data_IF_199044137617
#
_entry.id   IF_199044137617
#
_cell.length_a   1.000
_cell.length_b   1.000
_cell.length_c   1.000
_cell.angle_alpha   90.00
_cell.angle_beta   90.00
_cell.angle_gamma   90.00
#
_symmetry.space_group_name_H-M   'P 1'
#
loop_
_entity.id
_entity.type
_entity.pdbx_description
1 polymer ?
#
# COMPACT_ATOMS: atom_id res chain seq x y z
N UNK A 1 -5.82 -1.19 -13.99
CA UNK A 1 -4.89 -1.66 -12.93
C UNK A 1 -3.12 -1.13 -13.22
N UNK A 2 -2.77 -0.43 -12.04
CA UNK A 2 -1.53 -0.01 -11.65
C UNK A 2 -0.62 -1.04 -11.17
N UNK A 3 0.36 -1.08 -11.80
CA UNK A 3 1.25 -1.88 -10.28
C UNK A 3 2.51 -1.12 -10.03
N UNK A 4 2.98 -0.94 -8.77
CA UNK A 4 3.55 0.51 -8.14
C UNK A 4 4.57 -0.51 -7.20
N UNK A 5 5.39 -1.57 -7.97
CA UNK A 5 6.57 -1.74 -7.18
C UNK A 5 7.78 -1.31 -6.64
N UNK A 6 8.81 -1.70 -5.25
CA UNK A 6 9.73 -0.83 -4.66
C UNK A 6 9.23 0.84 -5.06
N UNK A 7 7.97 1.39 -4.69
CA UNK A 7 7.60 2.72 -4.64
C UNK A 7 8.08 2.79 -2.71
N UNK A 8 9.09 3.69 -2.64
CA UNK A 8 9.14 4.39 -1.33
C UNK A 8 8.09 5.72 -1.00
N UNK A 9 7.01 5.65 -0.08
CA UNK A 9 6.89 7.22 -0.26
C UNK A 9 6.94 7.56 1.09
N UNK A 10 7.21 8.91 1.26
CA UNK A 10 7.52 9.32 2.40
C UNK A 10 6.66 9.39 3.65
N UNK A 11 7.31 9.38 4.78
CA UNK A 11 6.39 9.54 6.02
C UNK A 11 5.86 10.05 6.00
N UNK A 12 6.00 11.46 6.29
CA UNK A 12 5.45 12.62 6.34
C UNK A 12 6.20 13.96 5.15
N UNK A 13 5.17 14.07 4.69
CA UNK A 13 4.59 15.03 3.83
C UNK A 13 5.59 16.57 4.30
N UNK A 14 6.83 17.01 3.26
CA UNK A 14 7.16 18.58 3.22
C UNK A 14 6.86 19.29 2.15
N UNK A 15 7.97 20.49 1.79
CA UNK A 15 7.82 20.48 0.35
C UNK A 15 8.63 20.21 -0.29
N UNK A 16 9.56 19.27 0.16
CA UNK A 16 11.00 18.44 -0.86
C UNK A 16 10.24 17.72 -1.50
N UNK A 17 8.95 16.52 -0.81
CA UNK A 17 8.93 15.46 -1.35
C UNK A 17 7.47 15.70 -1.69
N UNK A 18 6.53 17.15 -1.73
CA UNK A 18 5.29 17.21 -1.87
C UNK A 18 4.71 16.86 -3.81
N UNK A 19 6.00 17.35 -4.14
CA UNK A 19 5.54 17.31 -6.19
C UNK A 19 5.75 15.39 -6.41
N UNK A 20 6.19 14.99 -5.52
CA UNK A 20 6.67 13.55 -5.67
C UNK A 20 4.95 12.39 -5.78
N UNK A 21 4.94 13.14 -4.29
CA UNK A 21 3.35 12.49 -3.68
C UNK A 21 2.07 12.79 -4.41
N UNK A 22 2.22 14.10 -4.78
CA UNK A 22 0.90 14.51 -5.64
C UNK A 22 1.25 13.95 -7.34
N UNK A 23 2.23 13.88 -7.45
CA UNK A 23 2.77 12.70 -9.34
C UNK A 23 2.32 10.84 -8.47
N UNK A 24 2.53 10.74 -7.66
CA UNK A 24 2.07 9.56 -7.69
C UNK A 24 0.55 9.10 -7.14
N UNK A 25 0.35 10.47 -6.55
CA UNK A 25 -1.63 10.00 -6.34
C UNK A 25 -2.09 10.21 -7.55
N UNK A 26 -1.87 11.14 -8.69
CA UNK A 26 -2.14 11.51 -10.20
C UNK A 26 -2.31 10.06 -10.74
N UNK A 27 -1.21 9.46 -10.50
CA UNK A 27 -1.04 8.06 -11.69
C UNK A 27 -2.15 6.81 -11.14
N UNK A 28 -2.05 7.10 -9.81
CA UNK A 28 -2.97 5.97 -8.93
C UNK A 28 -4.65 5.97 -9.09
N UNK A 29 -4.80 7.09 -9.06
CA UNK A 29 -6.58 8.29 -9.21
C UNK A 29 -7.11 7.42 -10.08
N UNK A 30 -8.09 6.66 -9.39
CA UNK A 30 -9.32 5.97 -10.07
C UNK A 30 -9.50 4.93 -10.64
N UNK A 31 -8.07 4.27 -10.23
CA UNK A 31 -7.60 2.70 -10.67
C UNK A 31 -8.34 1.39 -10.12
N UNK A 32 -8.96 0.86 -11.01
CA UNK A 32 -9.75 -0.35 -10.49
C UNK A 32 -8.91 -1.29 -9.42
N UNK A 33 -7.62 -1.51 -9.77
CA UNK A 33 -6.54 -2.12 -8.98
C UNK A 33 -5.23 -1.47 -8.63
N UNK A 34 -4.98 -1.09 -7.71
CA UNK A 34 -3.73 -0.40 -7.33
C UNK A 34 -2.74 -2.03 -6.35
N UNK A 35 -2.07 -2.30 -7.08
CA UNK A 35 -0.59 -3.38 -6.43
C UNK A 35 0.72 -2.32 -6.09
N UNK A 36 0.41 -2.55 -4.58
CA UNK A 36 1.76 -1.58 -4.35
C UNK A 36 2.83 -2.40 -3.16
N UNK A 37 3.87 -2.10 -3.15
CA UNK A 37 4.82 -2.87 -1.98
C UNK A 37 4.34 -2.26 -1.01
N UNK A 38 4.06 -2.52 0.31
CA UNK A 38 4.11 -2.38 1.93
C UNK A 38 4.77 -3.13 2.49
N UNK A 39 6.26 -3.38 2.53
CA UNK A 39 7.36 -4.37 3.27
C UNK A 39 6.67 -4.30 4.55
N UNK A 40 6.69 -2.88 5.41
CA UNK A 40 7.36 -2.12 6.54
C UNK A 40 5.74 -1.60 7.46
N UNK A 41 5.64 -2.26 8.67
CA UNK A 41 4.95 -1.10 9.22
C UNK A 41 5.76 0.33 9.60
N UNK A 42 4.83 1.25 10.05
CA UNK A 42 5.31 2.40 10.32
C UNK A 42 6.65 2.83 11.30
N UNK A 43 6.41 2.43 11.78
CA UNK A 43 7.66 1.75 13.14
C UNK A 43 8.79 1.30 12.34
N UNK A 44 8.63 0.58 11.42
CA UNK A 44 9.77 -0.48 10.95
C UNK A 44 10.55 0.27 9.67
N UNK A 45 9.70 1.28 9.43
CA UNK A 45 10.33 2.24 7.85
C UNK A 45 10.71 3.70 8.77
N UNK A 46 10.59 3.86 9.80
CA UNK A 46 11.43 4.93 10.45
C UNK A 46 12.66 4.47 10.71
N UNK A 47 13.30 3.05 10.58
CA UNK A 47 14.47 2.44 11.14
C UNK A 47 14.98 2.10 9.70
N UNK A 48 14.62 2.39 8.35
CA UNK A 48 14.61 1.85 7.48
C UNK A 48 14.50 2.38 5.97
N UNK A 49 14.06 3.90 6.33
CA UNK A 49 14.39 5.09 5.51
C UNK A 49 15.67 4.80 4.12
N UNK A 50 15.12 5.05 2.82
CA UNK A 50 15.83 4.84 2.03
C UNK A 50 16.24 3.49 1.06
N UNK A 51 15.70 2.49 1.80
CA UNK A 51 16.01 1.16 1.58
C UNK A 51 14.58 1.18 0.68
N UNK A 52 13.93 1.55 -0.59
CA UNK A 52 12.95 1.42 -1.74
C UNK A 52 11.79 0.79 -1.61
N UNK A 53 11.31 0.66 0.42
CA UNK A 53 9.99 0.19 0.67
C UNK A 53 8.85 1.02 1.46
N UNK A 54 7.82 0.87 0.78
CA UNK A 54 7.29 1.90 1.99
C UNK A 54 6.37 0.93 3.00
N UNK A 55 5.71 2.17 3.72
CA UNK A 55 4.54 1.14 5.06
C UNK A 55 3.37 1.11 4.56
N UNK A 56 2.71 0.32 4.97
CA UNK A 56 1.24 -0.33 4.58
C UNK A 56 0.22 0.83 4.76
N UNK A 57 0.67 1.72 6.01
CA UNK A 57 -0.20 2.44 6.78
C UNK A 57 -0.03 4.23 5.89
N UNK A 58 1.13 4.43 5.30
CA UNK A 58 1.32 5.53 4.59
C UNK A 58 1.09 4.98 3.48
N UNK A 59 1.12 4.04 2.61
CA UNK A 59 0.07 3.71 1.91
C UNK A 59 -1.38 3.88 1.55
N UNK A 60 -1.93 3.43 2.57
CA UNK A 60 -3.48 3.54 2.75
C UNK A 60 -3.88 4.96 2.65
N UNK A 61 -2.85 5.93 3.74
CA UNK A 61 -3.55 7.43 3.63
C UNK A 61 -3.28 8.25 2.42
N UNK A 62 -2.31 7.66 1.68
CA UNK A 62 -2.35 8.92 0.61
C UNK A 62 -3.20 8.51 -0.39
N UNK A 63 -3.61 7.08 -0.50
CA UNK A 63 -4.30 6.18 -1.30
C UNK A 63 -6.10 6.43 -1.49
N UNK A 64 -6.70 6.10 0.01
CA UNK A 64 -7.84 5.83 0.63
C UNK A 64 -9.06 6.88 -0.09
N UNK A 65 -8.76 8.50 -0.46
CA UNK A 65 -9.52 9.25 -0.94
C UNK A 65 -9.64 9.04 -3.10
N UNK A 66 -8.54 8.37 -3.69
CA UNK A 66 -8.20 8.72 -4.78
C UNK A 66 -9.07 7.74 -5.67
N UNK A 67 -10.33 7.23 -5.14
CA UNK A 67 -11.52 6.45 -5.52
C UNK A 67 -10.44 5.04 -6.36
N UNK A 68 -9.48 4.32 -5.76
CA UNK A 68 -9.37 3.39 -6.04
C UNK A 68 -10.40 2.25 -5.55
N UNK A 69 -10.32 1.49 -6.35
CA UNK A 69 -11.59 0.50 -6.21
C UNK A 69 -11.13 -0.76 -5.16
N UNK A 70 -9.78 -0.90 -5.48
CA UNK A 70 -9.13 -2.50 -5.09
C UNK A 70 -7.23 -2.33 -4.95
N UNK A 71 -7.20 -2.28 -3.02
CA UNK A 71 -6.00 -1.85 -2.86
C UNK A 71 -5.61 -3.73 -2.73
N UNK A 72 -4.40 -3.97 -3.00
CA UNK A 72 -3.52 -5.02 -2.78
C UNK A 72 -2.19 -4.87 -2.54
N UNK A 73 -1.62 -4.83 -1.29
CA UNK A 73 -0.76 -4.75 -0.76
C UNK A 73 0.85 -6.16 -0.79
N UNK A 74 1.90 -6.05 -1.22
CA UNK A 74 2.89 -6.59 -1.73
C UNK A 74 3.91 -6.75 -0.77
N UNK A 75 5.19 -7.33 -1.28
CA UNK A 75 6.49 -7.78 -0.69
C UNK A 75 6.54 -7.20 1.14
N UNK A 76 6.16 -8.33 1.57
CA UNK A 76 6.17 -8.47 3.15
C UNK A 76 7.35 -8.47 3.74
N UNK A 77 7.66 -8.28 4.65
CA UNK A 77 9.35 -8.34 5.38
C UNK A 77 9.02 -9.92 5.56
N UNK A 78 9.45 -10.39 5.11
CA UNK A 78 10.62 -11.88 5.21
C UNK A 78 10.69 -11.98 6.95
N UNK A 79 11.12 -11.32 7.66
CA UNK A 79 11.16 -11.77 8.84
C UNK A 79 9.76 -11.08 10.05
N UNK A 80 8.48 -11.34 9.59
CA UNK A 80 7.37 -11.00 9.74
C UNK A 80 7.05 -12.40 9.70
N UNK A 81 6.28 -12.72 11.00
CA UNK A 81 5.60 -14.20 11.80
C UNK A 81 4.61 -14.15 10.87
N UNK A 82 3.97 -15.35 10.73
CA UNK A 82 2.51 -15.29 10.40
C UNK A 82 1.46 -14.67 11.12
N UNK A 83 2.07 -14.86 12.60
CA UNK A 83 0.73 -14.26 13.39
C UNK A 83 0.85 -12.47 13.11
N UNK A 84 2.02 -11.79 12.68
CA UNK A 84 2.15 -10.55 12.18
C UNK A 84 1.31 -10.50 11.49
N UNK A 85 1.85 -10.85 10.18
CA UNK A 85 0.71 -10.67 8.92
C UNK A 85 -0.23 -11.18 9.15
N UNK A 86 -1.06 -11.57 10.13
CA UNK A 86 -2.35 -12.20 10.44
C UNK A 86 -2.87 -10.77 10.88
N UNK A 87 -1.87 -9.85 11.57
CA UNK A 87 -2.67 -9.06 12.82
C UNK A 87 -2.14 -7.58 11.27
N UNK A 88 -1.94 -8.11 10.24
CA UNK A 88 -1.31 -6.59 9.57
C UNK A 88 -2.54 -6.56 8.36
N UNK A 89 -2.94 -8.35 7.79
CA UNK A 89 -4.49 -8.74 7.30
C UNK A 89 -5.52 -8.10 7.93
N UNK A 90 -5.51 -8.21 9.51
CA UNK A 90 -6.78 -8.02 10.06
C UNK A 90 -7.04 -6.03 9.96
N UNK A 91 -6.28 -5.54 10.14
CA UNK A 91 -6.37 -4.22 10.23
C UNK A 91 -6.66 -3.13 8.67
N UNK A 92 -5.70 -3.86 7.86
CA UNK A 92 -6.14 -4.15 6.05
C UNK A 92 -7.41 -4.58 6.11
N UNK A 93 -8.16 -5.80 6.85
CA UNK A 93 -9.38 -6.02 6.18
C UNK A 93 -10.22 -4.89 6.92
N UNK A 94 -9.91 -3.86 8.05
CA UNK A 94 -10.87 -3.51 8.48
C UNK A 94 -11.17 -2.32 8.20
N UNK A 95 -10.46 -1.60 6.83
CA UNK A 95 -10.75 -0.38 5.80
C UNK A 95 -11.59 -0.90 4.78
N UNK A 96 -11.99 -2.24 4.72
CA UNK A 96 -12.22 -2.45 3.34
C UNK A 96 -14.00 -2.27 3.54
N UNK A 97 -14.65 -1.54 2.65
CA UNK A 97 -16.19 -0.15 2.72
C UNK A 97 -16.18 0.84 2.84
N UNK A 98 -15.06 1.35 3.33
CA UNK A 98 -14.66 2.62 3.53
C UNK A 98 -14.15 3.62 2.73
N UNK A 99 -13.34 2.97 2.36
CA UNK A 99 -12.20 4.05 1.31
C UNK A 99 -12.22 2.93 0.09
N UNK A 100 -11.94 1.83 -0.07
CA UNK A 100 -11.91 0.54 -0.88
C UNK A 100 -13.24 -0.50 -1.14
N UNK A 101 -13.05 -0.91 -2.03
CA UNK A 101 -14.18 -2.31 -2.18
C UNK A 101 -13.45 -3.37 -1.55
N UNK A 102 -12.47 -3.46 -1.83
CA UNK A 102 -11.48 -4.41 -1.52
C UNK A 102 -10.02 -3.89 -1.01
N UNK A 103 -9.57 -4.24 0.28
CA UNK A 103 -8.02 -4.11 0.32
C UNK A 103 -7.58 -5.42 1.32
N UNK A 104 -6.57 -5.77 0.81
CA UNK A 104 -5.64 -7.48 1.41
C UNK A 104 -3.90 -7.14 1.21
N UNK A 105 -3.73 -7.82 1.74
CA UNK A 105 -2.23 -8.28 1.53
C UNK A 105 -2.28 -9.64 0.89
N UNK A 106 -1.20 -9.78 -0.58
CA UNK A 106 -1.70 -10.95 -1.63
C UNK A 106 -0.67 -11.47 -1.11
N UNK A 107 -1.13 -12.97 -0.92
CA UNK A 107 -0.57 -14.17 -0.61
C UNK A 107 -0.07 -15.00 -2.13
N UNK A 108 0.88 -15.56 -1.57
CA UNK A 108 1.44 -17.19 -2.53
C UNK A 108 0.61 -17.50 -3.57
N UNK A 109 0.32 -17.77 -4.49
CA UNK A 109 -0.64 -18.52 -5.74
C UNK A 109 -1.95 -17.59 -5.61
N UNK A 110 -1.83 -16.22 -5.19
CA UNK A 110 -3.48 -16.06 -5.07
C UNK A 110 -3.64 -15.13 -6.50
N UNK A 111 -5.13 -15.28 -7.35
CA UNK A 111 -4.94 -14.71 -8.75
C UNK A 111 -6.32 -13.43 -7.83
N UNK A 112 -6.12 -12.46 -8.89
CA UNK A 112 -7.09 -11.43 -8.85
C UNK A 112 -7.62 -11.05 -10.17
N UNK A 113 -9.34 -11.23 -10.30
CA UNK A 113 -9.46 -11.12 -11.61
C UNK A 113 -9.59 -9.57 -11.75
N UNK A 114 -9.29 -8.74 -13.40
CA UNK A 114 -9.80 -7.37 -13.21
C UNK A 114 -11.40 -7.09 -13.59
N UNK A 115 -11.95 -6.18 -13.26
CA UNK A 115 -13.24 -6.26 -14.10
C UNK A 115 -12.73 -5.32 -15.47
N UNK A 116 -14.33 -5.84 -15.82
CA UNK A 116 -14.32 -5.66 -17.23
C UNK A 116 -14.69 -4.43 -17.77
#
# INVERSE_FOLDING_TARGET
MVFAPDNELPIEIDSDNKAFVETFQNFVKGADVLIHDAQFTKEQHEERLGWGHSNWETVIELTKDLGIKRLCLSHHDPDHSDDALDRINSKIASIKGSSYVEATVIQEGQEIYLPN
#
